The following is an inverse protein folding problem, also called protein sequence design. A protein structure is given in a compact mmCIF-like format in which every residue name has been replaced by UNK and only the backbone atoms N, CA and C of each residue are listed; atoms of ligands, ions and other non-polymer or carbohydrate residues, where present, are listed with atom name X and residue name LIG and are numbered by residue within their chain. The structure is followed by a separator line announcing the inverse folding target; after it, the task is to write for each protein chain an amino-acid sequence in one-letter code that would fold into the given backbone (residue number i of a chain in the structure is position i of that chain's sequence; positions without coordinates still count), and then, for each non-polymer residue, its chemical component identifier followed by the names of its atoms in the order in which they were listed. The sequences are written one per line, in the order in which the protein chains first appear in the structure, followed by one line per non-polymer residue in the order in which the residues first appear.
data_IF_408754664551
#
_entry.id   IF_408754664551
#
_cell.length_a   1.000
_cell.length_b   1.000
_cell.length_c   1.000
_cell.angle_alpha   90.00
_cell.angle_beta   90.00
_cell.angle_gamma   90.00
#
_symmetry.space_group_name_H-M   'P 1'
#
loop_
_entity.id
_entity.type
_entity.pdbx_description
1 polymer ?
#
# COMPACT_ATOMS: atom_id res chain seq x y z
N UNK A 1 20.63 29.50 0.89
CA UNK A 1 18.95 29.42 1.47
C UNK A 1 18.94 30.15 2.55
N UNK A 2 17.82 30.92 2.80
CA UNK A 2 17.79 31.26 4.20
C UNK A 2 16.98 30.24 5.20
N UNK A 3 17.18 30.37 6.50
CA UNK A 3 16.71 29.35 7.23
C UNK A 3 15.23 29.13 6.89
N UNK A 4 14.75 30.25 7.02
CA UNK A 4 13.21 30.75 6.61
C UNK A 4 12.54 29.88 5.23
N UNK A 5 13.08 29.68 4.49
CA UNK A 5 12.76 29.39 3.14
C UNK A 5 12.81 27.91 3.11
N UNK A 6 13.83 27.43 3.69
CA UNK A 6 14.38 26.19 3.85
C UNK A 6 13.04 25.47 4.81
N UNK A 7 12.61 26.03 5.91
CA UNK A 7 11.55 25.31 6.26
C UNK A 7 10.25 25.30 5.82
N UNK A 8 10.12 26.19 5.14
CA UNK A 8 8.86 26.06 4.35
C UNK A 8 8.87 25.15 3.40
N UNK A 9 9.84 25.02 2.34
CA UNK A 9 10.05 23.98 1.66
C UNK A 9 9.85 22.24 2.24
N UNK A 10 10.72 22.01 3.01
CA UNK A 10 10.48 21.22 4.43
C UNK A 10 9.21 21.19 4.50
N UNK A 11 8.13 21.99 5.05
CA UNK A 11 6.64 21.69 5.53
C UNK A 11 5.67 21.26 4.43
N UNK A 12 6.24 21.74 3.31
CA UNK A 12 5.80 21.48 2.50
C UNK A 12 5.62 20.48 1.51
N UNK A 13 6.90 19.78 1.74
CA UNK A 13 7.52 18.34 1.70
C UNK A 13 6.27 17.64 2.47
N UNK A 14 6.71 18.01 3.57
CA UNK A 14 5.95 16.57 4.82
C UNK A 14 4.86 17.09 4.33
N UNK A 15 3.28 17.95 3.97
CA UNK A 15 2.07 18.17 3.60
C UNK A 15 1.97 17.21 2.34
N UNK A 16 2.66 17.31 1.16
CA UNK A 16 2.49 16.57 0.67
C UNK A 16 2.59 15.16 0.40
N UNK A 17 3.59 14.71 1.48
CA UNK A 17 3.60 13.45 1.65
C UNK A 17 2.96 12.56 2.53
N UNK A 18 2.02 13.33 3.45
CA UNK A 18 1.20 12.69 4.50
C UNK A 18 0.66 11.87 3.92
N UNK A 19 -0.48 12.02 2.60
CA UNK A 19 -1.16 11.20 2.13
C UNK A 19 -0.76 9.59 1.65
N UNK A 20 0.80 10.01 0.83
CA UNK A 20 1.32 8.53 0.53
C UNK A 20 1.76 7.93 1.76
N UNK A 21 2.05 8.26 2.64
CA UNK A 21 2.54 7.78 3.78
C UNK A 21 1.05 6.91 4.58
N UNK A 22 0.03 7.85 4.44
CA UNK A 22 -1.30 7.04 4.84
C UNK A 22 -1.46 6.06 4.41
N UNK A 23 -1.16 5.98 3.24
CA UNK A 23 -1.79 4.57 2.06
C UNK A 23 -0.39 3.54 2.65
N UNK A 24 0.76 4.16 2.16
CA UNK A 24 1.52 2.61 2.54
C UNK A 24 1.55 2.46 4.36
N UNK A 25 0.74 2.97 5.17
CA UNK A 25 0.56 2.61 6.37
C UNK A 25 -0.84 1.03 6.20
N UNK A 26 -1.61 2.22 5.69
CA UNK A 26 -2.81 1.06 5.42
C UNK A 26 -2.37 -0.27 4.43
N UNK A 27 -1.83 -0.05 3.52
CA UNK A 27 -1.27 -1.59 3.03
C UNK A 27 -0.54 -2.14 3.91
N UNK A 28 0.62 -1.91 4.37
CA UNK A 28 1.35 -2.45 5.51
C UNK A 28 0.01 -3.26 6.63
N UNK A 29 -0.46 -2.43 7.38
CA UNK A 29 -1.45 -3.39 8.52
C UNK A 29 -2.69 -4.01 7.98
N UNK A 30 -3.02 -3.90 6.75
CA UNK A 30 -3.93 -4.49 5.73
C UNK A 30 -3.34 -5.86 5.79
N UNK A 31 -2.09 -6.06 5.26
CA UNK A 31 -0.99 -7.46 5.04
C UNK A 31 -0.92 -7.78 6.30
N UNK A 32 -0.39 -7.35 7.17
CA UNK A 32 -0.38 -7.85 8.69
C UNK A 32 -1.35 -8.52 9.14
N UNK A 33 -2.66 -7.84 9.29
CA UNK A 33 -3.76 -8.37 9.68
C UNK A 33 -4.02 -9.08 8.57
N UNK A 34 -4.07 -9.53 7.96
CA UNK A 34 -4.50 -10.42 6.65
C UNK A 34 -3.77 -12.01 7.30
N UNK A 35 -2.20 -11.73 7.69
CA UNK A 35 -1.26 -12.75 7.74
C UNK A 35 -1.36 -13.45 9.12
N UNK A 36 -2.31 -12.71 10.06
CA UNK A 36 -2.58 -13.05 11.58
C UNK A 36 -3.84 -13.73 11.29
N UNK A 37 -4.64 -13.04 10.35
CA UNK A 37 -6.26 -14.18 10.11
C UNK A 37 -5.51 -15.21 9.67
N UNK A 38 -5.13 -15.48 9.12
CA UNK A 38 -4.42 -16.78 8.10
C UNK A 38 -3.99 -17.86 8.85
N UNK A 39 -3.24 -16.79 9.43
CA UNK A 39 -2.93 -18.16 10.92
C UNK A 39 -4.28 -19.19 11.79
N UNK A 40 -4.56 -17.94 12.69
CA UNK A 40 -6.02 -18.32 12.85
C UNK A 40 -7.08 -19.23 12.11
N UNK A 41 -6.93 -18.89 11.04
CA UNK A 41 -7.90 -19.91 9.96
C UNK A 41 -7.22 -20.99 9.41
N UNK A 42 -5.96 -21.45 9.40
CA UNK A 42 -5.66 -22.64 9.24
C UNK A 42 -5.25 -23.40 10.60
N UNK A 43 -5.15 -23.12 11.86
CA UNK A 43 -5.26 -23.61 13.14
C UNK A 43 -6.86 -23.63 12.99
N UNK A 44 -7.91 -23.91 12.85
CA UNK A 44 -9.36 -24.00 12.81
C UNK A 44 -10.05 -24.85 11.67
N UNK A 45 -9.04 -24.70 10.75
CA UNK A 45 -10.08 -25.44 9.54
C UNK A 45 -8.99 -26.38 9.17
N UNK A 46 -7.60 -26.12 9.29
CA UNK A 46 -6.89 -27.31 8.70
C UNK A 46 -5.98 -28.09 9.64
N UNK A 47 -6.41 -27.54 10.94
CA UNK A 47 -5.94 -28.82 12.26
C UNK A 47 -4.31 -28.92 12.28
N UNK A 48 -4.05 -27.44 11.90
CA UNK A 48 -2.42 -26.96 12.50
C UNK A 48 -2.01 -25.74 11.95
N UNK A 49 -1.59 -25.27 12.32
CA UNK A 49 -0.80 -23.91 12.19
C UNK A 49 0.81 -23.93 11.27
N UNK A 50 0.41 -22.82 10.12
CA UNK A 50 1.48 -22.91 9.27
C UNK A 50 2.96 -22.09 9.73
N UNK A 51 3.68 -22.14 9.54
CA UNK A 51 5.24 -21.86 10.03
C UNK A 51 5.37 -20.18 9.45
N UNK A 52 4.93 -20.36 8.58
CA UNK A 52 5.70 -19.10 7.55
C UNK A 52 4.63 -18.78 6.43
N UNK A 53 3.84 -17.61 6.81
CA UNK A 53 2.78 -17.15 5.83
C UNK A 53 3.48 -15.39 5.72
N UNK A 54 3.68 -15.14 3.74
CA UNK A 54 4.78 -14.47 3.36
C UNK A 54 2.82 -13.28 3.03
N UNK A 55 2.41 -12.30 3.14
CA UNK A 55 1.12 -11.83 2.67
C UNK A 55 1.89 -10.42 2.09
N UNK A 56 1.61 -10.44 0.55
CA UNK A 56 1.53 -9.63 -0.36
C UNK A 56 -0.01 -8.48 -0.82
N UNK A 57 -0.12 -7.66 -0.68
CA UNK A 57 -0.95 -6.60 -0.80
C UNK A 57 -0.90 -6.01 -1.97
N UNK A 58 -0.98 -5.48 -3.44
CA UNK A 58 -0.93 -4.77 -4.70
C UNK A 58 -1.64 -3.30 -3.37
N UNK A 59 0.13 -2.39 -3.47
CA UNK A 59 -1.18 -1.05 -2.90
C UNK A 59 -0.87 -0.13 -4.08
N UNK A 60 -0.76 -0.54 -5.59
CA UNK A 60 -0.75 0.25 -6.36
C UNK A 60 -1.39 -0.99 -7.67
N UNK A 61 -2.73 -0.41 -7.99
CA UNK A 61 -3.73 -0.82 -9.10
C UNK A 61 -3.21 -1.85 -10.41
N UNK A 62 -3.18 -2.32 -10.74
CA UNK A 62 -2.63 -3.03 -12.04
C UNK A 62 -3.30 -2.30 -13.25
N UNK A 63 -2.85 -1.83 -14.22
CA UNK A 63 -3.18 -1.14 -15.31
C UNK A 63 -3.45 -2.72 -16.67
N UNK A 64 -4.81 -2.78 -16.52
CA UNK A 64 -5.07 -3.66 -17.36
C UNK A 64 -7.02 -3.60 -17.98
N UNK A 65 -7.27 -3.68 -18.76
CA UNK A 65 -8.33 -3.79 -19.79
C UNK A 65 -9.34 -4.86 -19.22
N UNK A 66 -8.99 -5.83 -18.68
CA UNK A 66 -9.53 -6.67 -17.60
C UNK A 66 -9.32 -6.63 -16.29
N UNK A 67 -10.42 -6.29 -15.64
CA UNK A 67 -11.22 -5.73 -14.19
C UNK A 67 -10.81 -6.91 -13.29
N UNK A 68 -9.55 -7.74 -13.54
CA UNK A 68 -8.75 -8.88 -12.50
C UNK A 68 -8.80 -7.73 -10.99
N UNK A 69 -9.66 -8.13 -10.20
CA UNK A 69 -9.64 -7.52 -8.92
C UNK A 69 -9.01 -7.30 -8.35
N UNK A 70 -8.68 -6.53 -7.07
CA UNK A 70 -7.29 -6.03 -6.27
C UNK A 70 -7.23 -7.27 -5.51
N UNK A 71 -6.33 -8.19 -6.01
CA UNK A 71 -6.46 -9.50 -5.00
C UNK A 71 -5.32 -9.11 -3.99
N UNK A 72 -5.34 -10.01 -2.84
CA UNK A 72 -4.16 -10.37 -2.30
C UNK A 72 -3.69 -11.30 -2.10
N UNK A 73 -2.27 -11.81 -2.18
CA UNK A 73 -1.77 -12.75 -2.34
C UNK A 73 -1.05 -13.47 -1.11
N UNK A 74 -0.40 -14.50 -0.60
CA UNK A 74 -0.28 -15.47 0.27
C UNK A 74 0.35 -16.44 -0.08
N UNK A 75 1.81 -16.15 0.12
CA UNK A 75 2.94 -17.44 -0.32
C UNK A 75 3.75 -18.26 1.36
N UNK A 76 2.94 -19.52 1.41
CA UNK A 76 3.43 -20.08 2.83
C UNK A 76 4.04 -21.48 2.80
N UNK A 77 4.68 -21.84 3.93
CA UNK A 77 5.37 -23.07 3.80
C UNK A 77 4.85 -24.33 3.71
N UNK A 78 3.12 -24.31 4.16
CA UNK A 78 2.72 -25.52 3.61
C UNK A 78 2.38 -25.93 2.21
N UNK A 79 2.93 -27.44 2.51
CA UNK A 79 3.48 -28.50 1.15
C UNK A 79 1.40 -28.29 0.35
N UNK A 80 0.18 -28.51 1.62
CA UNK A 80 -0.96 -28.80 0.39
C UNK A 80 -1.76 -27.04 0.23
N UNK A 81 -1.15 -26.15 0.88
CA UNK A 81 -1.30 -24.87 0.10
C UNK A 81 -0.59 -24.01 0.45
N UNK A 82 0.30 -24.19 -0.88
CA UNK A 82 1.79 -23.31 -0.79
C UNK A 82 1.17 -21.92 -1.17
N UNK A 83 0.16 -21.43 -1.59
CA UNK A 83 -0.25 -20.29 -2.18
C UNK A 83 -1.90 -19.92 -2.05
N UNK A 84 -2.01 -19.05 -1.86
CA UNK A 84 -3.45 -18.74 -1.55
C UNK A 84 -3.56 -17.04 -1.86
N UNK A 85 -5.02 -16.92 -2.66
CA UNK A 85 -5.28 -15.45 -2.90
C UNK A 85 -6.55 -15.33 -2.64
N UNK A 86 -6.72 -13.89 -2.24
CA UNK A 86 -8.34 -13.38 -1.83
C UNK A 86 -8.35 -11.66 -2.41
N UNK A 87 -9.73 -11.37 -2.19
CA UNK A 87 -10.14 -9.73 -2.70
C UNK A 87 -9.31 -8.96 -1.45
N UNK A 88 -9.08 -8.09 -2.04
CA UNK A 88 -8.19 -7.04 -1.42
C UNK A 88 -9.02 -5.42 -1.44
N UNK A 89 -10.12 -5.51 -0.90
CA UNK A 89 -11.27 -4.39 -1.10
C UNK A 89 -10.94 -3.11 0.22
N UNK A 90 -11.19 -1.76 -0.46
CA UNK A 90 -11.28 -0.90 1.11
C UNK A 90 -12.55 -1.27 2.22
N UNK A 91 -13.82 -2.33 1.79
CA UNK A 91 -14.72 -2.58 2.46
C UNK A 91 -14.88 -4.03 2.90
N UNK A 92 -14.40 -5.16 2.08
CA UNK A 92 -14.25 -6.32 2.57
C UNK A 92 -12.99 -6.67 1.87
N UNK A 93 -12.59 -7.49 2.50
CA UNK A 93 -11.46 -8.44 2.35
C UNK A 93 -11.70 -10.09 2.53
N UNK A 94 -11.59 -10.74 1.67
CA UNK A 94 -12.39 -11.60 1.27
C UNK A 94 -11.47 -13.49 1.00
N UNK A 95 -11.62 -14.60 1.10
CA UNK A 95 -11.54 -15.61 0.36
C UNK A 95 -12.28 -16.25 -0.15
N UNK A 96 -12.32 -16.89 -1.03
CA UNK A 96 -13.36 -17.72 -1.82
C UNK A 96 -12.97 -19.61 -1.84
N UNK A 97 -13.70 -20.06 -1.56
CA UNK A 97 -13.61 -21.54 -1.70
C UNK A 97 -12.47 -21.90 -0.92
N UNK A 98 -11.83 -21.36 0.82
CA UNK A 98 -11.24 -21.56 0.95
C UNK A 98 -10.60 -23.69 1.11
N UNK A 99 -9.18 -23.91 0.61
CA UNK A 99 -9.30 -25.13 0.45
C UNK A 99 -9.52 -26.17 1.72
N UNK A 100 -9.43 -25.59 3.32
CA UNK A 100 -9.68 -26.98 3.87
C UNK A 100 -11.05 -27.08 4.73
N UNK A 101 -11.55 -26.38 3.86
CA UNK A 101 -13.19 -25.86 4.39
C UNK A 101 -14.00 -25.73 3.21
N UNK A 102 -14.06 -25.53 1.32
CA UNK A 102 -14.73 -24.73 0.52
C UNK A 102 -15.91 -23.95 0.78
N UNK A 103 -15.51 -23.47 1.99
CA UNK A 103 -16.15 -21.97 2.38
C UNK A 103 -15.94 -20.92 2.38
N UNK A 104 -16.77 -19.82 1.93
CA UNK A 104 -15.94 -18.18 1.53
C UNK A 104 -15.84 -18.09 2.88
N UNK A 105 -14.93 -16.94 2.94
CA UNK A 105 -14.30 -16.36 4.32
C UNK A 105 -14.44 -14.41 3.99
N UNK A 106 -14.78 -13.86 5.31
CA UNK A 106 -14.75 -12.21 5.33
C UNK A 106 -13.74 -11.68 6.41
N UNK A 107 -12.89 -10.99 6.39
CA UNK A 107 -12.05 -10.42 7.68
C UNK A 107 -13.31 -9.56 7.57
N UNK A 108 -12.92 -9.74 9.26
CA UNK A 108 -13.59 -9.02 10.17
C UNK A 108 -12.39 -7.95 10.39
N UNK A 109 -12.85 -7.32 10.87
CA UNK A 109 -11.34 -5.87 11.16
C UNK A 109 -11.26 -5.76 12.40
N UNK A 110 -12.36 -5.79 13.14
CA UNK A 110 -12.45 -5.92 14.55
C UNK A 110 -12.15 -6.61 15.39
N UNK A 111 -12.43 -8.37 14.74
CA UNK A 111 -11.69 -9.28 15.43
C UNK A 111 -10.73 -9.77 14.59
N UNK A 112 -9.88 -9.18 13.44
CA UNK A 112 -8.36 -9.65 13.15
C UNK A 112 -9.15 -10.86 12.78
N UNK A 113 -9.93 -11.74 12.18
CA UNK A 113 -10.23 -13.03 11.60
C UNK A 113 -10.82 -13.41 10.90
N UNK A 114 -11.13 -14.39 9.67
CA UNK A 114 -11.75 -14.56 8.69
C UNK A 114 -12.95 -15.48 9.16
N UNK A 115 -13.96 -14.88 9.09
CA UNK A 115 -15.10 -15.44 9.21
C UNK A 115 -16.30 -16.09 8.27
N UNK A 116 -16.64 -17.06 8.21
CA UNK A 116 -17.18 -18.00 7.02
C UNK A 116 -18.33 -17.02 6.92
N UNK A 117 -18.53 -16.85 5.31
CA UNK A 117 -20.11 -16.69 4.98
C UNK A 117 -20.84 -17.45 3.48
N UNK A 118 -21.97 -17.49 3.56
CA UNK A 118 -22.50 -18.25 2.72
C UNK A 118 -22.62 -18.00 1.59
N UNK A 119 -22.75 -16.61 1.11
CA UNK A 119 -22.99 -16.06 -0.13
C UNK A 119 -21.52 -14.86 0.35
N UNK A 120 -21.00 -14.76 -0.76
CA UNK A 120 -19.68 -13.80 -0.56
C UNK A 120 -20.30 -12.63 -2.19
N UNK A 121 -20.56 -11.67 -1.71
CA UNK A 121 -20.86 -10.24 -2.72
C UNK A 121 -19.83 -9.32 -2.68
N UNK A 122 -18.92 -9.67 -4.29
CA UNK A 122 -18.03 -8.45 -4.21
C UNK A 122 -18.44 -7.34 -4.75
N UNK A 123 -18.71 -6.08 -4.47
CA UNK A 123 -18.36 -4.84 -5.42
C UNK A 123 -16.76 -4.56 -6.39
N UNK A 124 -17.43 -4.98 -7.78
CA UNK A 124 -15.96 -4.55 -8.29
C UNK A 124 -15.44 -3.08 -8.45
N UNK A 125 -15.90 -2.69 -7.80
CA UNK A 125 -15.39 -1.13 -7.40
C UNK A 125 -14.82 -1.01 -6.13
N UNK A 126 -14.88 -2.04 -5.22
CA UNK A 126 -14.34 -2.42 -3.75
C UNK A 126 -12.99 -2.08 -4.19
N UNK A 127 -11.67 -1.68 -4.54
CA UNK A 127 -10.60 -1.54 -4.88
C UNK A 127 -9.67 -1.10 -3.65
N UNK A 128 -9.18 -1.76 -2.63
CA UNK A 128 -8.06 -1.20 -1.76
C UNK A 128 -6.93 -0.80 -2.66
N UNK A 129 -6.16 0.00 -2.07
CA UNK A 129 -5.03 0.70 -2.86
C UNK A 129 -5.13 2.21 -3.52
N UNK A 130 -3.95 2.39 -4.14
CA UNK A 130 -3.85 3.68 -4.96
C UNK A 130 -4.05 3.46 -6.63
N UNK A 131 -4.81 4.44 -7.10
CA UNK A 131 -5.32 3.88 -8.55
C UNK A 131 -3.85 4.18 -9.36
N UNK A 132 -3.44 3.74 -10.30
CA UNK A 132 -2.90 4.40 -11.14
C UNK A 132 -2.59 5.95 -11.47
N UNK A 133 -3.38 6.39 -11.56
CA UNK A 133 -3.42 7.88 -12.37
C UNK A 133 -3.47 8.90 -11.15
N UNK A 134 -3.67 8.38 -9.75
CA UNK A 134 -3.48 8.72 -8.55
C UNK A 134 -1.93 9.05 -8.52
N UNK A 135 -0.95 8.00 -8.58
CA UNK A 135 0.56 7.58 -8.28
C UNK A 135 0.91 8.60 -9.27
N UNK A 136 1.03 8.42 -10.24
CA UNK A 136 1.42 9.14 -11.37
C UNK A 136 1.13 10.68 -11.07
N UNK A 137 -0.34 10.98 -10.61
CA UNK A 137 -0.08 12.76 -10.19
C UNK A 137 0.40 12.98 -9.65
N UNK A 138 0.78 12.43 -8.22
CA UNK A 138 2.10 12.69 -6.79
C UNK A 138 3.01 12.28 -7.98
N UNK A 139 3.57 11.69 -8.22
CA UNK A 139 4.59 11.91 -9.24
C UNK A 139 5.04 12.88 -9.44
N UNK A 140 4.43 13.26 -10.75
CA UNK A 140 4.27 14.61 -11.54
C UNK A 140 4.43 15.78 -9.66
N UNK A 141 4.00 15.75 -9.16
CA UNK A 141 3.90 16.63 -8.06
C UNK A 141 5.15 17.27 -7.61
N UNK A 142 5.99 15.43 -7.04
CA UNK A 142 7.45 15.37 -6.71
C UNK A 142 8.55 15.76 -7.56
N UNK A 143 8.02 15.48 -8.93
CA UNK A 143 8.70 16.02 -9.73
C UNK A 143 9.08 17.47 -10.36
N UNK A 144 7.91 18.12 -9.75
CA UNK A 144 7.96 19.74 -9.90
C UNK A 144 8.16 20.04 -8.76
N UNK A 145 8.22 19.67 -7.59
CA UNK A 145 8.52 20.40 -6.48
C UNK A 145 10.23 20.25 -6.34
N UNK A 146 10.82 18.83 -6.94
CA UNK A 146 12.13 18.56 -6.62
C UNK A 146 12.90 19.53 -8.12
N UNK A 147 12.48 19.46 -8.90
CA UNK A 147 12.87 21.01 -10.23
C UNK A 147 12.88 22.47 -9.21
N UNK A 148 11.67 22.65 -8.72
CA UNK A 148 11.78 23.85 -8.12
C UNK A 148 12.53 24.11 -7.17
N UNK A 149 12.98 23.16 -6.09
CA UNK A 149 14.11 22.80 -5.03
C UNK A 149 15.25 23.49 -5.49
N UNK A 150 15.61 22.26 -6.74
CA UNK A 150 17.23 22.17 -7.56
C UNK A 150 17.30 23.65 -8.55
N UNK A 151 16.56 24.40 -8.94
CA UNK A 151 16.54 25.65 -9.67
C UNK A 151 16.63 26.75 -8.76
N UNK A 152 16.13 26.72 -7.75
CA UNK A 152 16.04 27.45 -6.15
C UNK A 152 17.82 27.21 -5.64
N UNK A 153 18.12 25.89 -5.22
CA UNK A 153 19.40 25.93 -5.14
C UNK A 153 20.53 26.46 -6.38
N UNK A 154 20.55 26.55 -7.09
CA UNK A 154 21.64 26.74 -8.26
C UNK A 154 21.35 28.06 -7.99
N UNK A 155 20.43 29.08 -8.39
CA UNK A 155 20.26 30.15 -8.48
C UNK A 155 20.92 30.76 -7.16
N UNK A 156 20.69 30.24 -5.63
CA UNK A 156 21.24 30.61 -4.39
C UNK A 156 22.99 30.72 -4.61
N UNK A 157 23.08 29.66 -5.11
CA UNK A 157 24.50 29.28 -5.20
C UNK A 157 25.50 29.97 -6.57
N UNK A 158 24.97 30.26 -7.58
CA UNK A 158 24.84 31.13 -8.39
C UNK A 158 25.35 32.56 -8.18
N UNK A 159 24.32 33.12 -7.68
CA UNK A 159 24.20 34.70 -6.86
C UNK A 159 25.62 34.63 -5.86
N UNK A 160 25.46 33.88 -4.80
CA UNK A 160 26.76 33.84 -4.05
C UNK A 160 28.27 33.99 -4.63
N UNK A 161 28.08 32.64 -5.62
CA UNK A 161 29.48 33.42 -6.31
C UNK A 161 29.67 34.26 -6.58
N UNK A 162 28.74 35.13 -7.53
CA UNK A 162 28.81 36.13 -7.79
C UNK A 162 29.49 37.55 -7.34
N UNK A 163 28.56 37.23 -6.37
CA UNK A 163 29.27 38.19 -4.91
C UNK A 163 30.03 38.03 -4.74
N UNK A 164 30.72 36.89 -4.07
CA UNK A 164 32.26 36.82 -3.77
C UNK A 164 33.09 37.31 -4.89
N UNK A 165 33.13 36.90 -5.81
CA UNK A 165 33.80 36.98 -7.22
C UNK A 165 33.70 38.83 -7.41
N UNK A 166 32.84 39.99 -6.53
CA UNK A 166 33.04 41.58 -6.81
C UNK A 166 33.72 41.97 -5.81
N UNK A 167 34.23 41.03 -4.64
CA UNK A 167 34.35 41.52 -3.49
C UNK A 167 36.17 40.98 -3.24
N UNK A 168 36.57 40.28 -4.29
CA UNK A 168 38.44 39.66 -4.60
C UNK A 168 38.56 40.85 -6.05
#
# INVERSE_FOLDING_TARGET
MTRRRAIKFLVLFIVISLPVLKWLYQDYAASKMIEKALHQLFIDYCGGDVDNIEVETKLIHEFGFWNTGHNWHAVMSSVKIPELTGHHGNEVISISDFPCSRKNFVLDRETERFIPVDLLFLDSNDKAGISFEVMFLYFIVYLFYFTVLTVYILHSYIRRKRIGKKEA
#
